data_IF_596135049540
#
_entry.id   IF_596135049540
#
_cell.length_a   1.000
_cell.length_b   1.000
_cell.length_c   1.000
_cell.angle_alpha   90.00
_cell.angle_beta   90.00
_cell.angle_gamma   90.00
#
_symmetry.space_group_name_H-M   'P 1'
#
loop_
_entity.id
_entity.type
_entity.pdbx_description
1 polymer ?
#
# COMPACT_ATOMS: atom_id res chain seq x y z
N UNK A 1 10.71 15.50 -12.55
CA UNK A 1 9.34 14.78 -12.12
C UNK A 1 9.48 13.82 -11.32
N UNK A 2 8.76 13.76 -10.27
CA UNK A 2 9.31 13.41 -8.79
C UNK A 2 9.30 11.86 -8.81
N UNK A 3 10.27 11.12 -8.65
CA UNK A 3 10.82 10.02 -8.53
C UNK A 3 9.32 9.13 -8.30
N UNK A 4 9.38 8.05 -9.43
CA UNK A 4 7.67 6.57 -8.58
C UNK A 4 8.34 6.11 -7.35
N UNK A 5 7.63 5.82 -6.59
CA UNK A 5 7.41 5.14 -5.78
C UNK A 5 7.58 3.72 -6.05
N UNK A 6 8.48 2.82 -5.18
CA UNK A 6 8.48 1.29 -5.45
C UNK A 6 7.64 0.95 -5.22
N UNK A 7 6.88 -0.03 -5.52
CA UNK A 7 5.77 -0.68 -6.12
C UNK A 7 5.93 -2.50 -6.15
N UNK A 8 5.43 -3.25 -5.54
CA UNK A 8 5.02 -4.59 -6.02
C UNK A 8 3.77 -4.36 -7.10
N UNK A 9 4.38 -5.07 -7.95
CA UNK A 9 2.76 -5.05 -8.88
C UNK A 9 3.01 -6.49 -10.15
N UNK A 10 1.44 -6.71 -9.55
CA UNK A 10 0.91 -8.14 -9.94
C UNK A 10 -0.27 -8.17 -11.28
N UNK A 11 -0.11 -8.45 -11.91
CA UNK A 11 -1.21 -8.41 -13.28
C UNK A 11 -1.92 -10.18 -13.14
N UNK A 12 -2.99 -9.89 -13.54
CA UNK A 12 -3.59 -11.00 -13.01
C UNK A 12 -3.88 -11.99 -14.79
N UNK A 13 -4.23 -11.03 -15.58
CA UNK A 13 -4.31 -11.75 -17.24
C UNK A 13 -3.78 -10.36 -18.10
N UNK A 14 -3.21 -10.93 -18.79
CA UNK A 14 -1.88 -10.18 -19.77
C UNK A 14 -3.03 -8.86 -20.53
N UNK A 15 -2.92 -7.66 -20.89
CA UNK A 15 -3.57 -6.61 -21.11
C UNK A 15 -4.52 -6.15 -20.38
N UNK A 16 -3.98 -5.92 -18.68
CA UNK A 16 -5.02 -5.51 -17.84
C UNK A 16 -6.00 -4.12 -18.23
N UNK A 17 -7.52 -4.49 -18.01
CA UNK A 17 -7.91 -3.42 -18.52
C UNK A 17 -8.40 -2.16 -16.89
N UNK A 18 -7.86 -3.23 -16.18
CA UNK A 18 -8.40 -1.99 -14.90
C UNK A 18 -7.72 -2.39 -13.86
N UNK A 19 -7.17 -1.29 -12.93
CA UNK A 19 -5.82 -0.86 -12.01
C UNK A 19 -6.23 -0.69 -10.15
N UNK A 20 -5.89 -1.76 -9.35
CA UNK A 20 -6.05 -1.36 -7.89
C UNK A 20 -4.80 -1.13 -7.12
N UNK A 21 -4.62 0.15 -7.11
CA UNK A 21 -4.06 0.93 -5.98
C UNK A 21 -4.10 0.28 -4.68
N UNK A 22 -3.24 -0.40 -3.96
CA UNK A 22 -3.79 -0.56 -2.50
C UNK A 22 -2.20 -0.26 -1.90
N UNK A 23 -3.31 0.74 -1.02
CA UNK A 23 -2.04 1.84 0.17
C UNK A 23 -2.15 0.84 1.25
N UNK A 24 -1.15 0.33 1.68
CA UNK A 24 -1.06 -0.40 3.55
C UNK A 24 -0.86 1.04 4.13
N UNK A 25 -0.95 0.12 5.58
CA UNK A 25 -0.69 0.94 7.00
C UNK A 25 0.04 1.87 7.52
N UNK A 26 0.28 2.24 8.44
CA UNK A 26 1.02 3.16 9.40
C UNK A 26 1.95 1.96 9.64
N UNK A 27 3.59 1.10 9.01
CA UNK A 27 4.22 0.86 9.67
C UNK A 27 4.82 -0.36 9.57
N UNK A 28 3.71 -0.61 8.31
CA UNK A 28 3.59 -1.85 7.53
C UNK A 28 4.43 -1.53 5.83
N UNK A 29 3.96 -2.35 4.97
CA UNK A 29 5.25 -2.03 3.64
C UNK A 29 4.24 -3.35 2.60
N UNK A 30 4.33 -3.10 1.23
CA UNK A 30 3.67 -3.69 0.62
C UNK A 30 3.37 -4.76 0.17
N UNK A 31 4.12 -6.22 0.87
CA UNK A 31 3.62 -7.02 1.21
C UNK A 31 2.28 -7.87 2.07
N UNK A 32 2.15 -7.17 2.99
CA UNK A 32 0.89 -6.89 3.81
C UNK A 32 0.17 -7.42 3.22
N UNK A 33 -0.16 -7.01 1.85
CA UNK A 33 -1.41 -7.24 1.30
C UNK A 33 -1.50 -8.01 0.06
N UNK A 34 -0.51 -8.50 -0.33
CA UNK A 34 -0.24 -9.29 -1.89
C UNK A 34 -1.34 -10.49 -1.71
N UNK A 35 -0.74 -11.22 -0.56
CA UNK A 35 -2.24 -12.13 -0.78
C UNK A 35 -3.90 -12.31 -1.00
N UNK A 36 -4.00 -10.91 -0.76
CA UNK A 36 -5.48 -10.83 -1.23
C UNK A 36 -6.02 -10.95 -2.33
N UNK A 37 -4.83 -10.78 -3.60
CA UNK A 37 -4.84 -11.04 -4.84
C UNK A 37 -5.30 -12.42 -4.98
N UNK A 38 -4.99 -13.82 -5.06
CA UNK A 38 -5.73 -15.04 -5.22
C UNK A 38 -6.65 -14.73 -4.00
N UNK A 39 -7.08 -14.39 -3.40
CA UNK A 39 -7.84 -13.82 -2.06
C UNK A 39 -9.94 -13.87 -2.84
N UNK A 40 -9.72 -12.42 -3.60
CA UNK A 40 -10.28 -12.00 -4.61
C UNK A 40 -11.13 -12.52 -5.20
N UNK A 41 -10.63 -14.12 -5.95
CA UNK A 41 -11.53 -15.07 -6.58
C UNK A 41 -12.09 -14.61 -7.44
N UNK A 42 -11.25 -13.56 -8.46
CA UNK A 42 -11.84 -12.90 -9.68
C UNK A 42 -12.12 -13.85 -10.61
N UNK A 43 -13.25 -13.95 -11.52
CA UNK A 43 -13.41 -14.88 -12.54
C UNK A 43 -12.25 -14.54 -13.24
N UNK A 44 -11.90 -15.82 -13.91
CA UNK A 44 -11.01 -16.42 -14.95
C UNK A 44 -10.98 -14.89 -15.99
N UNK A 45 -9.64 -15.16 -16.49
CA UNK A 45 -9.57 -13.93 -17.40
C UNK A 45 -9.65 -12.95 -17.39
N UNK A 46 -10.14 -12.74 -16.20
CA UNK A 46 -10.29 -11.03 -15.32
C UNK A 46 -9.11 -10.34 -15.54
N UNK A 47 -8.57 -8.96 -16.74
CA UNK A 47 -6.83 -8.71 -16.86
C UNK A 47 -7.32 -7.68 -15.29
N UNK A 48 -6.53 -7.24 -14.60
CA UNK A 48 -6.37 -6.83 -13.19
C UNK A 48 -4.57 -6.18 -13.13
N UNK A 49 -4.00 -5.02 -13.12
CA UNK A 49 -3.12 -4.85 -12.24
C UNK A 49 -3.40 -4.47 -11.21
N UNK A 50 -2.70 -4.70 -10.46
CA UNK A 50 -2.66 -4.53 -8.69
C UNK A 50 -1.30 -4.20 -8.55
N UNK A 51 -1.51 -2.62 -7.87
CA UNK A 51 -0.12 -1.92 -7.44
C UNK A 51 0.23 -1.74 -5.72
N UNK A 52 0.78 -2.04 -4.97
CA UNK A 52 0.99 -2.36 -3.86
C UNK A 52 2.20 -1.35 -3.60
N UNK A 53 2.21 -0.05 -3.60
CA UNK A 53 3.42 1.32 -3.51
C UNK A 53 4.23 0.89 -1.92
N UNK A 54 5.62 1.37 -1.82
CA UNK A 54 5.74 1.07 -0.34
C UNK A 54 5.75 3.00 -0.24
N UNK A 55 5.07 3.27 1.30
CA UNK A 55 5.30 4.56 1.66
C UNK A 55 6.68 4.88 2.01
N UNK A 56 7.28 5.60 2.00
CA UNK A 56 8.45 6.36 2.25
C UNK A 56 9.12 6.63 3.91
N UNK A 57 10.16 5.89 4.07
CA UNK A 57 10.88 5.97 5.93
C UNK A 57 10.47 7.80 5.75
N UNK A 58 9.92 7.74 7.14
CA UNK A 58 10.26 8.85 7.72
C UNK A 58 9.30 9.10 9.07
N UNK A 59 10.18 10.32 10.01
CA UNK A 59 9.67 10.62 11.32
C UNK A 59 8.62 10.36 11.24
N UNK A 60 7.60 9.82 12.52
CA UNK A 60 6.22 10.24 12.41
C UNK A 60 6.23 10.67 14.22
N UNK A 61 5.25 11.86 14.40
CA UNK A 61 5.29 12.47 15.66
C UNK A 61 4.46 11.62 17.07
N UNK A 62 3.20 10.95 16.18
CA UNK A 62 2.57 10.58 17.25
C UNK A 62 3.29 9.10 17.99
N UNK A 63 4.29 8.82 17.40
CA UNK A 63 5.34 7.56 17.83
C UNK A 63 6.50 7.99 18.40
N UNK A 64 6.94 9.28 18.77
CA UNK A 64 7.48 9.96 19.28
C UNK A 64 8.39 10.58 18.49
N UNK A 65 8.80 10.33 16.82
CA UNK A 65 9.52 10.80 16.29
C UNK A 65 10.34 9.30 15.63
N UNK A 66 9.80 8.37 15.94
CA UNK A 66 10.19 6.69 15.03
C UNK A 66 10.15 6.70 13.57
N UNK A 67 11.24 6.30 13.09
CA UNK A 67 11.37 6.65 11.65
C UNK A 67 10.46 5.25 10.88
N UNK A 68 9.83 5.19 10.57
CA UNK A 68 9.20 3.92 9.83
C UNK A 68 8.41 4.26 8.41
N UNK A 69 7.81 3.58 7.66
CA UNK A 69 6.97 3.87 6.33
C UNK A 69 5.60 4.06 6.92
N UNK A 70 5.56 5.74 6.54
CA UNK A 70 4.41 6.30 6.91
C UNK A 70 3.78 7.22 5.08
N UNK A 71 2.53 7.61 4.96
CA UNK A 71 2.21 8.30 3.84
C UNK A 71 2.35 9.44 4.28
N UNK A 72 2.54 10.23 4.76
CA UNK A 72 1.68 11.50 5.82
C UNK A 72 2.61 11.37 7.93
N UNK A 73 3.23 12.51 8.19
CA UNK A 73 3.02 12.52 9.34
C UNK A 73 1.77 12.36 10.44
N UNK A 74 1.73 11.90 11.12
CA UNK A 74 0.97 11.57 12.09
C UNK A 74 0.91 12.42 13.56
N UNK A 75 0.34 13.87 13.96
CA UNK A 75 0.58 14.04 14.71
C UNK A 75 -0.20 14.30 16.17
N UNK A 76 -1.43 13.56 16.14
CA UNK A 76 -1.98 13.30 17.45
C UNK A 76 -3.26 11.71 16.91
N UNK A 77 -3.68 11.83 18.05
CA UNK A 77 -4.91 10.39 17.91
C UNK A 77 -6.46 11.29 18.64
N UNK A 78 -6.46 12.38 18.84
CA UNK A 78 -6.91 13.55 19.39
C UNK A 78 -7.48 12.07 20.76
N UNK A 79 -6.87 11.30 21.20
CA UNK A 79 -7.24 10.01 22.38
C UNK A 79 -8.00 9.11 21.59
N UNK A 80 -8.30 9.30 20.49
CA UNK A 80 -9.27 8.05 19.41
C UNK A 80 -8.25 7.14 19.82
N UNK A 81 -7.72 6.62 20.72
CA UNK A 81 -7.31 4.74 21.07
C UNK A 81 -8.69 3.98 21.14
N UNK A 82 -8.69 3.22 19.88
CA UNK A 82 -9.51 2.20 19.67
C UNK A 82 -9.11 1.27 20.40
#
# INVERSE_FOLDING_TARGET
MPDLLEAIEIETAPAPRASIVWMHGLGADGHDFVDIVPALALPVGTGVRFVFPHAPMRPVTINGGYVMRAWYDIRDDHGQRR
#
